data_IF_064888254985
#
_entry.id   IF_064888254985
#
_cell.length_a   1.000
_cell.length_b   1.000
_cell.length_c   1.000
_cell.angle_alpha   90.00
_cell.angle_beta   90.00
_cell.angle_gamma   90.00
#
_symmetry.space_group_name_H-M   'P 1'
#
loop_
_entity.id
_entity.type
_entity.pdbx_description
1 polymer ?
#
# COMPACT_ATOMS: atom_id res chain seq x y z
N UNK A 1 18.75 -7.14 -13.43
CA UNK A 1 17.45 -6.36 -13.80
C UNK A 1 16.56 -5.81 -12.12
N UNK A 2 16.55 -4.86 -12.12
CA UNK A 2 15.52 -4.73 -11.06
C UNK A 2 14.48 -5.12 -10.81
N UNK A 3 13.53 -5.24 -11.73
CA UNK A 3 12.57 -5.89 -12.04
C UNK A 3 12.64 -7.23 -11.48
N UNK A 4 13.49 -7.98 -11.49
CA UNK A 4 13.76 -9.65 -11.28
C UNK A 4 14.01 -9.31 -9.91
N UNK A 5 14.20 -8.35 -9.27
CA UNK A 5 15.30 -8.54 -8.18
C UNK A 5 14.25 -7.93 -7.24
N UNK A 6 13.22 -6.94 -7.91
CA UNK A 6 11.97 -6.82 -7.03
C UNK A 6 11.23 -8.07 -6.76
N UNK A 7 10.57 -8.65 -7.98
CA UNK A 7 9.75 -9.59 -8.00
C UNK A 7 10.04 -10.75 -6.72
N UNK A 8 11.78 -10.94 -6.92
CA UNK A 8 12.75 -12.23 -6.16
C UNK A 8 12.43 -11.91 -4.50
N UNK A 9 12.96 -10.04 -4.24
CA UNK A 9 12.52 -9.77 -3.08
C UNK A 9 11.47 -9.92 -2.55
N UNK A 10 10.07 -9.17 -2.80
CA UNK A 10 9.14 -9.10 -3.16
C UNK A 10 8.01 -10.79 -2.38
N UNK A 11 8.63 -11.60 -3.18
CA UNK A 11 8.25 -13.36 -3.13
C UNK A 11 8.49 -13.21 -1.32
N UNK A 12 9.62 -13.02 -1.31
CA UNK A 12 10.49 -13.55 -0.24
C UNK A 12 10.62 -12.65 1.01
N UNK A 13 9.79 -11.90 0.66
CA UNK A 13 9.89 -10.68 2.28
C UNK A 13 8.64 -10.38 2.75
N UNK A 14 7.83 -9.54 1.29
CA UNK A 14 6.64 -8.90 1.24
C UNK A 14 5.10 -10.28 1.64
N UNK A 15 5.56 -11.01 0.99
CA UNK A 15 4.37 -12.24 0.49
C UNK A 15 4.57 -13.51 0.93
N UNK A 16 5.84 -13.18 1.64
CA UNK A 16 5.85 -14.56 2.77
C UNK A 16 5.06 -15.27 3.28
N UNK A 17 4.17 -14.95 4.07
CA UNK A 17 3.09 -15.33 5.33
C UNK A 17 1.69 -15.93 3.92
N UNK A 18 2.00 -15.63 2.71
CA UNK A 18 0.64 -15.69 1.69
C UNK A 18 0.54 -17.29 1.33
N UNK A 19 -0.11 -17.72 1.06
CA UNK A 19 -0.45 -19.15 0.72
C UNK A 19 -1.86 -19.06 -0.51
N UNK A 20 -1.71 -20.10 -1.19
CA UNK A 20 -2.95 -19.84 -2.18
C UNK A 20 -4.26 -20.08 -1.81
N UNK A 21 -4.87 -20.55 -0.88
CA UNK A 21 -6.04 -20.48 0.08
C UNK A 21 -6.65 -18.94 0.31
N UNK A 22 -5.37 -18.43 0.68
CA UNK A 22 -5.75 -16.87 0.71
C UNK A 22 -6.31 -16.01 -0.44
N UNK A 23 -5.45 -16.43 -1.93
CA UNK A 23 -6.08 -15.64 -2.68
C UNK A 23 -7.41 -16.16 -2.96
N UNK A 24 -8.01 -17.21 -2.64
CA UNK A 24 -9.41 -17.93 -2.85
C UNK A 24 -10.02 -17.01 -2.35
N UNK A 25 -9.70 -16.99 -0.97
CA UNK A 25 -10.85 -16.67 -0.18
C UNK A 25 -10.94 -15.40 -0.57
N UNK A 26 -9.89 -14.36 -0.59
CA UNK A 26 -9.79 -13.01 -1.32
C UNK A 26 -10.94 -12.42 -2.04
N UNK A 27 -11.23 -13.56 -3.32
CA UNK A 27 -12.27 -13.54 -4.50
C UNK A 27 -13.24 -12.82 -3.70
N UNK A 28 -13.58 -13.40 -2.43
CA UNK A 28 -15.15 -13.47 -1.96
C UNK A 28 -15.64 -12.24 -1.15
N UNK A 29 -14.42 -12.09 -0.38
CA UNK A 29 -13.96 -11.10 1.04
C UNK A 29 -13.72 -9.53 -0.06
N UNK A 30 -12.87 -9.33 -0.62
CA UNK A 30 -12.09 -8.08 -1.08
C UNK A 30 -13.50 -7.17 -1.92
N UNK A 31 -14.28 -7.99 -2.19
CA UNK A 31 -15.09 -7.87 -3.45
C UNK A 31 -16.79 -7.58 -2.73
N UNK A 32 -16.86 -7.38 -1.66
CA UNK A 32 -17.91 -7.74 -1.02
C UNK A 32 -18.84 -9.10 -1.20
N UNK A 33 -18.94 -9.85 -0.39
CA UNK A 33 -19.15 -11.60 0.08
C UNK A 33 -20.29 -11.36 -0.59
N UNK A 34 -21.60 -10.66 -0.83
CA UNK A 34 -22.75 -10.54 -1.46
C UNK A 34 -22.89 -10.37 -3.03
N UNK A 35 -21.82 -9.69 -3.64
CA UNK A 35 -21.35 -9.69 -4.90
C UNK A 35 -21.14 -10.62 -5.96
N UNK A 36 -21.27 -11.99 -4.91
CA UNK A 36 -21.48 -13.17 -5.69
C UNK A 36 -22.18 -13.49 -6.41
N UNK A 37 -23.61 -12.68 -5.77
CA UNK A 37 -24.85 -13.24 -6.95
C UNK A 37 -25.05 -12.31 -8.01
N UNK A 38 -24.27 -11.63 -8.27
CA UNK A 38 -23.70 -10.92 -9.38
C UNK A 38 -22.69 -12.02 -10.58
N UNK A 39 -21.15 -11.69 -9.80
CA UNK A 39 -20.23 -12.50 -10.64
C UNK A 39 -20.15 -13.84 -11.18
N UNK A 40 -20.58 -14.37 -10.19
CA UNK A 40 -21.13 -16.17 -10.41
C UNK A 40 -22.11 -16.16 -11.65
N UNK A 41 -23.07 -15.39 -11.45
CA UNK A 41 -23.70 -15.63 -12.78
C UNK A 41 -23.12 -14.54 -13.87
N UNK A 42 -22.24 -13.81 -13.95
CA UNK A 42 -22.25 -13.40 -15.10
C UNK A 42 -20.60 -14.20 -15.61
N UNK A 43 -20.30 -14.86 -14.83
CA UNK A 43 -19.46 -16.21 -15.38
C UNK A 43 -19.85 -17.20 -16.07
N UNK A 44 -21.23 -17.47 -15.46
CA UNK A 44 -22.17 -18.47 -16.32
C UNK A 44 -22.60 -17.62 -17.94
N UNK A 45 -22.71 -16.69 -17.67
CA UNK A 45 -23.26 -15.92 -18.92
C UNK A 45 -22.09 -16.44 -20.36
N UNK A 46 -21.17 -15.81 -19.84
CA UNK A 46 -19.88 -16.34 -20.78
C UNK A 46 -19.38 -17.83 -21.58
N UNK A 47 -20.24 -18.84 -20.33
CA UNK A 47 -19.58 -20.05 -20.86
C UNK A 47 -21.13 -20.65 -21.34
N UNK A 48 -22.28 -20.42 -20.14
CA UNK A 48 -23.68 -20.66 -20.58
C UNK A 48 -24.55 -20.49 -21.47
N UNK A 49 -24.79 -19.13 -21.45
CA UNK A 49 -25.83 -18.60 -21.86
C UNK A 49 -25.30 -18.52 -23.32
N UNK A 50 -27.06 -18.47 -23.71
CA UNK A 50 -26.51 -18.62 -25.13
C UNK A 50 -26.09 -17.09 -26.37
N UNK A 51 -26.66 -15.82 -25.60
CA UNK A 51 -26.08 -14.59 -26.20
C UNK A 51 -24.42 -14.39 -25.60
N UNK A 52 -24.20 -15.00 -24.59
CA UNK A 52 -22.98 -14.53 -24.05
C UNK A 52 -21.93 -15.16 -24.24
N UNK A 53 -22.35 -16.84 -24.96
CA UNK A 53 -21.12 -17.61 -25.51
C UNK A 53 -20.48 -17.19 -26.37
N UNK A 54 -21.02 -15.61 -27.15
CA UNK A 54 -19.96 -15.14 -28.58
C UNK A 54 -19.14 -13.81 -27.44
N UNK A 55 -19.03 -13.99 -26.48
CA UNK A 55 -18.17 -13.38 -25.37
C UNK A 55 -17.57 -14.10 -24.62
N UNK A 56 -17.41 -15.24 -24.92
CA UNK A 56 -16.51 -16.46 -23.98
C UNK A 56 -15.38 -15.95 -23.88
N UNK A 57 -14.70 -15.47 -24.29
CA UNK A 57 -13.04 -15.00 -24.78
C UNK A 57 -13.17 -14.23 -23.55
N UNK A 58 -13.70 -13.35 -22.93
CA UNK A 58 -13.93 -12.87 -21.86
C UNK A 58 -13.85 -13.46 -20.43
N UNK A 59 -14.81 -14.46 -20.56
CA UNK A 59 -14.60 -15.24 -19.38
C UNK A 59 -13.02 -16.27 -19.30
N UNK A 60 -12.73 -16.70 -20.48
CA UNK A 60 -10.96 -17.42 -20.50
C UNK A 60 -10.47 -16.79 -20.26
N UNK A 61 -10.46 -15.36 -20.72
CA UNK A 61 -9.41 -14.15 -20.08
C UNK A 61 -9.45 -14.43 -18.56
N UNK A 62 -10.59 -14.21 -17.85
CA UNK A 62 -10.57 -14.27 -16.15
C UNK A 62 -9.85 -15.11 -16.00
N UNK A 63 -10.86 -16.87 -16.21
CA UNK A 63 -9.83 -17.59 -15.77
C UNK A 63 -8.70 -18.05 -16.05
N UNK A 64 -8.32 -17.53 -16.73
CA UNK A 64 -6.51 -17.60 -17.40
C UNK A 64 -6.02 -16.85 -16.01
N UNK A 65 -6.14 -15.69 -16.29
CA UNK A 65 -5.82 -14.87 -15.08
C UNK A 65 -5.87 -15.23 -13.59
N UNK A 66 -7.19 -15.93 -12.94
CA UNK A 66 -7.45 -16.22 -11.82
C UNK A 66 -6.47 -17.45 -12.00
N UNK A 67 -6.38 -18.40 -12.88
CA UNK A 67 -5.32 -20.23 -12.65
C UNK A 67 -3.83 -19.07 -12.53
N UNK A 68 -3.37 -18.26 -13.62
CA UNK A 68 -1.93 -17.88 -13.18
C UNK A 68 -1.70 -17.42 -11.71
N UNK A 69 -2.08 -16.45 -11.14
CA UNK A 69 -2.35 -16.24 -10.37
C UNK A 69 -2.58 -17.24 -8.61
N UNK A 70 -3.45 -18.25 -8.51
CA UNK A 70 -3.42 -19.36 -8.13
C UNK A 70 -2.75 -19.63 -8.05
N UNK A 71 -2.25 -20.25 -9.32
CA UNK A 71 -1.16 -21.31 -9.39
C UNK A 71 0.42 -20.63 -9.08
N UNK A 72 0.59 -19.34 -9.20
CA UNK A 72 1.83 -18.97 -8.31
C UNK A 72 1.73 -18.56 -7.08
N UNK A 73 0.76 -19.02 -5.94
CA UNK A 73 0.38 -19.74 -4.89
C UNK A 73 0.96 -18.88 -3.82
N UNK A 74 1.76 -17.50 -4.45
CA UNK A 74 1.82 -15.88 -3.65
C UNK A 74 1.20 -14.42 -3.86
N UNK A 75 -0.08 -15.02 -4.38
CA UNK A 75 -0.45 -13.82 -5.49
C UNK A 75 -1.58 -13.19 -4.35
N UNK A 76 -1.64 -11.94 -4.30
CA UNK A 76 -2.45 -11.01 -3.71
C UNK A 76 -4.11 -11.14 -4.15
N UNK A 77 -4.83 -11.37 -3.50
CA UNK A 77 -6.16 -11.23 -4.24
C UNK A 77 -6.67 -10.10 -5.02
N UNK A 78 -6.24 -9.11 -4.52
CA UNK A 78 -6.46 -8.03 -5.14
C UNK A 78 -6.13 -8.11 -6.70
N UNK A 79 -5.18 -8.68 -6.84
CA UNK A 79 -4.18 -8.14 -8.22
C UNK A 79 -5.62 -8.77 -9.76
N UNK A 80 -6.64 -9.71 -9.11
CA UNK A 80 -7.70 -9.91 -10.08
C UNK A 80 -8.68 -8.75 -10.32
N UNK A 81 -8.90 -8.23 -9.63
CA UNK A 81 -10.13 -7.00 -9.13
C UNK A 81 -10.87 -6.20 -10.32
N UNK A 82 -9.61 -5.62 -11.32
CA UNK A 82 -9.93 -5.44 -12.51
C UNK A 82 -10.59 -6.36 -13.55
N UNK A 83 -10.41 -7.77 -13.43
CA UNK A 83 -11.03 -8.64 -14.13
C UNK A 83 -12.62 -8.58 -13.79
N UNK A 84 -13.13 -8.52 -12.68
CA UNK A 84 -14.35 -8.76 -11.81
C UNK A 84 -15.36 -7.28 -12.78
N UNK A 85 -15.03 -6.14 -13.13
CA UNK A 85 -15.68 -5.22 -13.69
C UNK A 85 -16.26 -5.96 -15.03
N UNK A 86 -15.77 -7.25 -15.72
CA UNK A 86 -16.02 -7.47 -16.59
C UNK A 86 -17.50 -8.64 -16.70
N UNK A 87 -17.48 -9.19 -15.33
CA UNK A 87 -18.06 -10.08 -14.40
C UNK A 87 -19.61 -9.58 -14.13
N UNK A 88 -18.96 -8.22 -13.51
CA UNK A 88 -19.97 -7.95 -12.84
C UNK A 88 -21.30 -6.72 -14.04
N UNK A 89 -21.06 -6.38 -15.54
CA UNK A 89 -21.41 -6.28 -16.36
C UNK A 89 -22.06 -7.57 -17.11
N UNK A 90 -21.33 -8.56 -17.37
CA UNK A 90 -21.76 -9.93 -17.74
C UNK A 90 -22.89 -10.22 -16.77
N UNK A 91 -23.09 -10.60 -15.56
CA UNK A 91 -23.74 -10.96 -14.43
C UNK A 91 -25.23 -9.77 -14.36
N UNK A 92 -25.10 -8.55 -14.95
CA UNK A 92 -26.35 -7.79 -14.95
C UNK A 92 -27.41 -7.99 -16.10
N UNK A 93 -26.43 -8.62 -17.46
CA UNK A 93 -27.23 -8.66 -18.12
C UNK A 93 -27.87 -9.90 -17.92
N UNK A 94 -27.17 -10.94 -17.44
CA UNK A 94 -28.06 -12.15 -17.25
C UNK A 94 -29.31 -12.18 -16.20
N UNK A 95 -29.00 -11.14 -15.31
CA UNK A 95 -29.64 -11.01 -14.03
C UNK A 95 -31.03 -10.53 -14.52
N UNK A 96 -30.81 -9.44 -15.46
CA UNK A 96 -31.70 -8.78 -16.11
C UNK A 96 -32.51 -9.82 -17.16
N UNK A 97 -32.18 -10.63 -17.72
CA UNK A 97 -32.84 -12.00 -18.53
C UNK A 97 -33.96 -12.70 -17.60
N UNK A 98 -32.99 -13.34 -16.67
CA UNK A 98 -34.31 -14.04 -15.82
C UNK A 98 -35.11 -13.03 -15.17
N UNK A 99 -34.65 -12.14 -14.46
CA UNK A 99 -35.86 -11.34 -13.47
C UNK A 99 -36.92 -10.87 -14.56
N UNK A 100 -36.84 -10.78 -15.93
CA UNK A 100 -37.88 -10.30 -16.86
C UNK A 100 -39.05 -11.53 -16.39
N UNK A 101 -38.80 -12.95 -16.12
CA UNK A 101 -39.28 -14.19 -15.94
C UNK A 101 -40.15 -13.07 -14.31
N UNK A 102 -42.06 -13.71 -14.26
CA UNK A 102 -42.69 -12.88 -13.54
C UNK A 102 -42.31 -13.53 -11.86
N UNK A 103 -42.18 -15.19 -11.89
CA UNK A 103 -41.61 -15.71 -10.98
C UNK A 103 -40.62 -15.56 -10.20
N UNK A 104 -39.80 -14.63 -10.75
CA UNK A 104 -38.24 -14.05 -10.48
C UNK A 104 -38.47 -12.56 -10.48
N UNK A 105 -39.38 -12.20 -10.59
CA UNK A 105 -39.55 -10.36 -10.72
C UNK A 105 -38.97 -9.58 -9.56
N UNK A 106 -39.19 -10.12 -7.94
CA UNK A 106 -38.78 -9.42 -6.91
C UNK A 106 -37.46 -9.72 -6.91
N UNK A 107 -36.42 -10.22 -7.20
CA UNK A 107 -35.05 -10.38 -7.68
C UNK A 107 -34.36 -9.07 -8.48
N UNK A 108 -35.25 -8.62 -8.96
CA UNK A 108 -34.55 -7.44 -9.96
C UNK A 108 -35.10 -6.18 -8.72
N UNK A 109 -35.04 -5.88 -7.73
CA UNK A 109 -35.27 -5.03 -6.92
C UNK A 109 -34.69 -5.36 -5.66
N UNK A 110 -34.86 -6.55 -5.15
CA UNK A 110 -34.18 -7.00 -3.78
C UNK A 110 -32.76 -7.41 -4.11
N UNK A 111 -32.05 -8.12 -4.91
CA UNK A 111 -30.61 -8.28 -5.21
C UNK A 111 -29.94 -6.38 -5.22
N UNK A 112 -30.26 -5.67 -6.21
CA UNK A 112 -29.37 -4.36 -6.26
C UNK A 112 -29.66 -3.84 -5.15
N UNK A 113 -30.97 -4.07 -4.01
CA UNK A 113 -30.94 -3.15 -2.70
C UNK A 113 -29.57 -3.83 -1.87
N UNK A 114 -30.05 -5.45 -1.82
CA UNK A 114 -29.33 -6.26 -0.81
C UNK A 114 -27.78 -5.69 -0.99
N UNK A 115 -27.52 -5.41 -2.57
CA UNK A 115 -26.43 -5.16 -2.74
C UNK A 115 -25.62 -3.54 -1.83
N UNK A 116 -26.50 -2.80 -2.30
CA UNK A 116 -26.19 -1.54 -2.21
C UNK A 116 -26.34 -1.23 -0.95
N UNK A 117 -26.74 -2.04 0.17
CA UNK A 117 -27.26 -1.96 1.64
C UNK A 117 -25.68 -2.61 2.54
N UNK A 118 -25.45 -3.69 1.67
CA UNK A 118 -23.86 -4.69 2.11
C UNK A 118 -22.81 -3.56 1.19
N UNK A 119 -23.14 -2.80 0.69
CA UNK A 119 -22.00 -2.16 0.15
C UNK A 119 -21.54 -0.74 0.82
N UNK A 120 -23.33 -0.14 1.38
CA UNK A 120 -22.85 0.95 2.57
C UNK A 120 -22.56 0.76 3.92
N UNK A 121 -22.69 -0.49 4.34
CA UNK A 121 -22.40 -1.26 5.30
C UNK A 121 -20.95 -1.35 5.19
N UNK A 122 -19.61 -2.01 4.28
CA UNK A 122 -19.11 -2.21 4.28
C UNK A 122 -18.15 -1.20 3.54
N UNK A 123 -18.69 0.03 3.73
CA UNK A 123 -17.58 0.97 2.51
C UNK A 123 -17.26 1.87 3.73
N UNK A 124 -17.00 1.86 5.09
CA UNK A 124 -15.62 2.85 5.91
C UNK A 124 -14.73 1.53 6.06
N UNK A 125 -15.00 0.10 5.62
CA UNK A 125 -13.67 -0.94 5.56
C UNK A 125 -13.06 -0.60 4.30
N UNK A 126 -13.97 0.08 3.03
CA UNK A 126 -12.78 0.07 2.12
C UNK A 126 -12.12 1.22 1.63
N UNK A 127 -12.69 2.60 1.70
CA UNK A 127 -12.68 3.99 1.65
C UNK A 127 -12.91 4.73 2.52
N UNK A 128 -11.96 6.01 2.81
CA UNK A 128 -11.81 6.85 4.32
C UNK A 128 -13.17 7.53 4.29
N UNK A 129 -14.44 7.30 4.28
CA UNK A 129 -15.55 8.07 4.52
C UNK A 129 -16.18 8.02 5.83
N UNK A 130 -15.04 8.04 6.53
CA UNK A 130 -15.85 8.57 8.33
C UNK A 130 -14.18 9.08 9.08
N UNK A 131 -14.70 9.64 10.10
CA UNK A 131 -13.26 10.21 10.70
C UNK A 131 -12.48 8.97 11.80
N UNK A 132 -11.15 9.17 11.91
CA UNK A 132 -10.66 7.61 12.32
C UNK A 132 -10.91 6.88 13.58
N UNK A 133 -11.36 7.51 14.43
CA UNK A 133 -12.34 7.49 15.49
C UNK A 133 -13.69 6.49 15.63
N UNK A 134 -14.11 7.36 14.51
CA UNK A 134 -15.52 6.07 14.01
C UNK A 134 -15.19 5.46 13.10
N UNK A 135 -14.61 5.15 12.78
CA UNK A 135 -14.04 4.11 11.85
C UNK A 135 -13.71 2.89 12.75
N UNK A 136 -12.68 3.16 13.52
CA UNK A 136 -12.28 1.88 14.92
C UNK A 136 -13.44 1.90 15.48
N UNK A 137 -14.42 2.64 16.37
CA UNK A 137 -15.58 1.84 16.49
C UNK A 137 -16.41 1.31 15.68
N UNK A 138 -16.22 1.91 14.32
CA UNK A 138 -17.01 1.30 13.73
C UNK A 138 -16.82 -0.67 12.86
N UNK A 139 -15.34 -0.38 13.05
CA UNK A 139 -14.78 -1.97 13.28
C UNK A 139 -15.02 -2.69 14.30
N UNK A 140 -14.79 -2.15 15.09
CA UNK A 140 -14.74 -3.27 16.34
C UNK A 140 -16.55 -3.30 16.72
N UNK A 141 -17.35 -2.72 16.21
CA UNK A 141 -18.89 -3.29 16.52
C UNK A 141 -18.90 -4.35 15.82
N UNK A 142 -18.74 -4.58 14.52
CA UNK A 142 -18.83 -5.28 13.41
C UNK A 142 -18.08 -7.04 13.61
N UNK A 143 -16.91 -6.63 14.82
CA UNK A 143 -16.44 -7.68 15.05
C UNK A 143 -15.12 -8.34 14.50
N UNK A 144 -14.76 -6.93 13.56
CA UNK A 144 -13.58 -7.16 12.73
C UNK A 144 -12.15 -6.34 13.37
N UNK A 145 -11.15 -7.40 13.58
CA UNK A 145 -9.80 -7.20 13.77
C UNK A 145 -8.99 -6.14 12.29
N UNK A 146 -8.27 -5.18 12.84
CA UNK A 146 -7.27 -5.06 11.33
C UNK A 146 -6.72 -6.21 10.82
N UNK A 147 -6.18 -5.77 9.92
CA UNK A 147 -5.89 -7.33 8.94
C UNK A 147 -4.50 -6.37 7.60
N UNK A 148 -3.83 -7.38 7.50
CA UNK A 148 -2.70 -7.20 6.45
C UNK A 148 -2.43 -8.37 5.74
N UNK A 149 -2.36 -8.68 4.45
CA UNK A 149 -2.10 -9.51 3.40
C UNK A 149 -0.42 -9.40 3.44
N UNK A 150 0.28 -8.83 4.08
CA UNK A 150 1.91 -9.03 4.02
C UNK A 150 2.26 -9.29 5.50
N UNK A 151 1.60 -9.59 6.37
CA UNK A 151 1.58 -10.34 8.17
C UNK A 151 2.84 -9.07 8.57
N UNK A 152 2.14 -7.72 8.92
CA UNK A 152 2.78 -6.83 9.24
C UNK A 152 2.13 -6.55 10.61
N UNK A 153 3.11 -5.90 11.71
CA UNK A 153 2.61 -5.73 12.97
C UNK A 153 1.70 -4.81 12.57
N UNK A 154 0.51 -4.77 13.04
CA UNK A 154 -0.90 -3.91 13.15
C UNK A 154 -1.15 -2.81 14.40
N UNK A 155 -1.95 -1.58 14.67
CA UNK A 155 -2.15 -1.45 15.60
C UNK A 155 -3.63 -1.12 15.78
N UNK A 156 -4.75 -0.07 15.64
CA UNK A 156 -6.03 0.38 15.78
C UNK A 156 -6.40 0.10 14.34
N UNK A 157 -5.67 0.03 12.96
CA UNK A 157 -6.18 0.10 11.64
C UNK A 157 -5.78 -0.62 10.81
N UNK A 158 -6.61 -1.29 9.81
CA UNK A 158 -5.74 -2.29 8.93
C UNK A 158 -4.90 -1.19 7.90
N UNK A 159 -3.79 -1.80 7.32
CA UNK A 159 -2.96 -1.21 7.25
C UNK A 159 -2.79 -0.28 6.24
N UNK A 160 -3.56 -0.27 4.92
CA UNK A 160 -3.91 1.29 4.27
C UNK A 160 -4.65 1.90 4.39
N UNK A 161 -4.97 1.70 5.40
CA UNK A 161 -5.04 3.42 6.34
C UNK A 161 -3.90 3.86 7.78
N UNK A 162 -3.28 2.59 8.26
CA UNK A 162 -2.16 2.96 9.00
C UNK A 162 -1.17 3.60 7.95
N UNK A 163 -1.01 3.38 7.08
CA UNK A 163 -0.04 4.13 5.87
C UNK A 163 -0.95 5.27 5.47
N UNK A 164 -1.54 5.91 5.66
CA UNK A 164 -1.45 7.52 5.91
C UNK A 164 -1.42 8.37 6.60
N UNK A 165 -1.12 7.77 8.16
CA UNK A 165 -0.57 8.38 8.71
C UNK A 165 0.45 9.16 8.94
N UNK A 166 1.05 9.98 10.07
CA UNK A 166 2.80 10.31 10.55
C UNK A 166 3.19 10.94 9.39
N UNK A 167 2.93 11.07 7.98
CA UNK A 167 3.60 11.83 6.66
C UNK A 167 4.09 13.36 7.23
N UNK A 168 3.19 13.84 7.61
CA UNK A 168 3.19 16.01 7.82
C UNK A 168 3.62 15.66 9.54
N UNK A 169 3.66 14.83 10.49
CA UNK A 169 4.61 14.59 11.45
C UNK A 169 5.86 14.57 11.40
N UNK A 170 6.48 13.60 10.33
CA UNK A 170 7.54 13.03 9.98
C UNK A 170 8.48 14.76 9.10
N UNK A 171 7.36 14.97 8.60
CA UNK A 171 8.09 16.73 7.54
C UNK A 171 8.24 18.03 8.73
N UNK A 172 7.14 17.31 9.41
CA UNK A 172 7.49 18.42 10.33
C UNK A 172 8.70 18.63 11.24
N UNK A 173 8.53 17.35 11.85
CA UNK A 173 9.68 17.13 12.40
C UNK A 173 11.49 17.22 12.21
N UNK A 174 11.44 16.74 11.30
CA UNK A 174 12.62 16.40 10.17
C UNK A 174 13.01 18.37 9.57
N UNK A 175 11.67 19.26 9.41
CA UNK A 175 12.36 20.45 9.15
C UNK A 175 12.55 21.30 10.34
N UNK A 176 11.98 21.07 11.64
CA UNK A 176 12.41 21.89 12.57
C UNK A 176 13.70 20.83 13.31
N UNK A 177 14.20 19.88 12.97
CA UNK A 177 15.51 19.43 13.10
C UNK A 177 16.40 20.32 12.05
N UNK A 178 15.91 20.37 10.69
CA UNK A 178 17.27 21.28 9.69
C UNK A 178 17.44 22.53 10.27
N UNK A 179 16.21 23.64 10.27
CA UNK A 179 16.02 24.73 10.80
C UNK A 179 16.74 24.80 11.92
N UNK A 180 16.91 24.01 12.27
CA UNK A 180 17.94 24.46 14.31
C UNK A 180 19.11 24.15 13.81
N UNK A 181 19.62 23.40 13.06
CA UNK A 181 21.01 23.30 12.45
C UNK A 181 21.39 24.66 11.95
N UNK A 182 22.80 25.10 12.67
CA UNK A 182 23.56 26.41 11.86
C UNK A 182 23.47 26.60 10.07
N UNK A 183 23.46 28.24 10.13
CA UNK A 183 23.47 28.25 8.58
C UNK A 183 24.29 27.27 7.32
N UNK A 184 25.89 28.01 8.04
CA UNK A 184 26.91 26.74 7.56
C UNK A 184 26.73 25.80 7.54
N UNK A 185 25.96 24.55 7.76
CA UNK A 185 25.62 23.14 7.63
C UNK A 185 24.12 23.18 6.82
N UNK A 186 23.59 24.35 7.06
CA UNK A 186 22.22 23.79 5.93
C UNK A 186 22.24 23.71 4.60
N UNK A 187 23.50 24.17 3.79
CA UNK A 187 23.61 24.33 2.94
C UNK A 187 24.56 22.89 2.02
N UNK A 188 25.01 22.00 3.01
CA UNK A 188 25.79 20.76 2.24
C UNK A 188 25.10 19.82 3.33
N UNK A 189 23.78 19.66 3.19
CA UNK A 189 23.20 18.47 4.01
C UNK A 189 21.92 18.10 3.66
N UNK A 190 21.58 16.77 2.73
CA UNK A 190 20.34 16.06 2.56
C UNK A 190 19.89 15.05 4.09
N UNK A 191 18.34 15.11 3.22
CA UNK A 191 17.86 13.77 3.89
C UNK A 191 18.13 12.57 3.56
N UNK A 192 18.10 11.84 4.24
CA UNK A 192 18.05 9.98 3.31
C UNK A 192 16.78 9.64 4.53
N UNK A 193 15.78 8.77 3.63
CA UNK A 193 15.00 8.10 3.85
C UNK A 193 15.13 6.95 3.36
N UNK A 194 14.79 5.66 4.22
CA UNK A 194 15.09 4.48 3.55
C UNK A 194 14.30 3.89 2.27
N UNK A 195 13.24 4.36 2.50
CA UNK A 195 11.88 4.13 1.75
C UNK A 195 11.28 4.82 1.13
N UNK A 196 10.58 4.78 0.27
CA UNK A 196 9.59 5.60 -0.64
C UNK A 196 8.69 6.26 -0.18
N UNK A 197 8.37 5.51 0.54
CA UNK A 197 7.16 6.86 1.76
C UNK A 197 7.23 7.57 2.45
N UNK A 198 8.82 7.02 3.05
CA UNK A 198 9.20 8.27 3.71
C UNK A 198 9.72 9.87 2.84
N UNK A 199 10.37 9.26 2.19
CA UNK A 199 10.97 10.00 0.45
C UNK A 199 9.52 10.74 0.35
N UNK A 200 8.79 10.10 -0.18
CA UNK A 200 7.61 10.92 -0.72
C UNK A 200 6.45 11.97 0.33
N UNK A 201 6.69 11.49 1.33
CA UNK A 201 5.73 12.11 2.49
C UNK A 201 6.87 13.20 2.18
N UNK A 202 8.24 13.68 2.74
CA UNK A 202 8.59 14.30 2.57
C UNK A 202 8.71 15.61 1.51
N UNK A 203 9.54 14.88 0.74
CA UNK A 203 9.03 15.21 -1.19
C UNK A 203 7.44 16.42 -0.89
N UNK A 204 6.45 15.58 -0.59
CA UNK A 204 5.53 15.96 -0.82
C UNK A 204 5.28 17.55 0.16
N UNK A 205 5.54 17.75 0.92
CA UNK A 205 5.55 18.38 2.25
C UNK A 205 6.79 20.03 2.06
N UNK A 206 7.52 19.30 1.50
CA UNK A 206 8.40 20.63 1.32
C UNK A 206 8.23 21.91 0.73
N UNK A 207 7.24 22.21 0.15
CA UNK A 207 6.64 23.33 0.00
C UNK A 207 6.34 24.30 1.25
N UNK A 208 5.38 23.06 2.27
CA UNK A 208 5.19 23.92 3.78
C UNK A 208 6.01 23.72 4.57
N UNK A 209 6.80 22.83 4.51
CA UNK A 209 8.23 22.64 5.84
C UNK A 209 9.56 22.98 5.21
N UNK A 210 10.02 23.99 5.49
CA UNK A 210 11.89 23.96 5.01
C UNK A 210 12.28 22.90 5.27
N UNK A 211 13.27 22.19 4.20
CA UNK A 211 13.67 21.02 4.01
C UNK A 211 14.55 20.69 2.87
N UNK A 212 16.04 20.87 3.26
CA UNK A 212 16.99 20.06 1.86
C UNK A 212 16.13 18.71 0.95
N UNK A 213 17.23 18.75 -0.18
CA UNK A 213 16.81 17.58 -0.79
C UNK A 213 16.93 16.24 -0.16
N UNK A 214 15.61 15.37 -0.61
CA UNK A 214 15.53 14.49 -0.19
C UNK A 214 16.26 13.29 -0.96
N UNK A 215 16.93 12.32 -0.71
CA UNK A 215 17.49 11.00 -1.10
C UNK A 215 17.19 10.04 -0.72
N UNK A 216 16.65 8.81 -1.49
CA UNK A 216 16.58 7.39 -0.94
C UNK A 216 17.15 6.57 -2.39
N UNK A 217 17.26 5.17 -1.60
CA UNK A 217 17.79 4.10 -1.97
C UNK A 217 17.01 2.78 -2.15
N UNK A 218 15.21 3.17 -2.15
CA UNK A 218 14.58 2.61 -2.40
C UNK A 218 13.39 2.46 -3.42
N UNK A 219 13.73 1.37 -4.34
CA UNK A 219 12.48 1.48 -5.42
C UNK A 219 13.40 2.22 -6.38
N UNK A 220 12.90 2.63 -7.69
CA UNK A 220 12.40 3.64 -8.21
C UNK A 220 13.33 4.93 -7.86
N UNK A 221 13.43 5.28 -6.72
CA UNK A 221 14.00 6.72 -6.59
C UNK A 221 16.00 6.42 -6.21
N UNK A 222 16.14 4.97 -6.03
CA UNK A 222 17.65 4.46 -6.48
C UNK A 222 17.72 4.85 -7.63
N UNK A 223 16.81 4.81 -8.67
CA UNK A 223 17.34 5.26 -10.59
C UNK A 223 16.82 6.89 -10.56
N UNK A 224 17.08 7.69 -9.64
CA UNK A 224 16.99 8.85 -9.66
C UNK A 224 17.76 9.71 -9.08
N UNK A 225 18.85 8.93 -8.45
CA UNK A 225 20.32 9.08 -7.60
C UNK A 225 20.39 10.26 -6.79
N UNK A 226 21.31 10.56 -6.09
CA UNK A 226 21.46 11.93 -5.52
C UNK A 226 22.24 13.47 -5.64
N UNK A 227 21.94 14.53 -5.16
CA UNK A 227 22.58 15.63 -5.66
C UNK A 227 23.70 15.60 -6.24
N UNK A 228 24.44 16.21 -7.08
CA UNK A 228 25.99 16.34 -7.77
C UNK A 228 26.41 17.33 -6.83
N UNK A 229 26.14 18.12 -5.70
CA UNK A 229 26.51 19.00 -4.99
C UNK A 229 27.08 18.19 -3.84
N UNK A 230 28.19 18.67 -3.79
CA UNK A 230 29.01 17.76 -2.26
C UNK A 230 28.48 17.81 -0.98
N UNK A 231 27.83 17.15 -0.49
CA UNK A 231 27.31 17.24 1.15
C UNK A 231 28.35 16.34 1.97
N UNK A 232 28.49 16.56 3.16
CA UNK A 232 29.09 15.91 4.05
C UNK A 232 28.10 15.37 5.59
N UNK A 233 27.11 15.97 5.40
CA UNK A 233 25.90 15.85 6.86
C UNK A 233 25.09 15.08 5.73
N UNK A 234 24.28 14.48 6.78
CA UNK A 234 22.95 14.01 6.43
C UNK A 234 21.86 13.53 7.62
N UNK A 235 21.11 14.05 7.60
CA UNK A 235 19.37 13.88 7.85
C UNK A 235 19.18 12.46 7.80
N UNK A 236 19.10 11.59 8.89
CA UNK A 236 18.81 10.05 8.30
C UNK A 236 17.65 9.93 9.08
N UNK A 237 16.86 9.46 8.79
CA UNK A 237 15.12 8.75 9.54
C UNK A 237 15.71 7.31 9.52
N UNK A 238 15.53 7.00 10.39
CA UNK A 238 15.04 5.28 11.28
C UNK A 238 16.84 4.95 11.26
N UNK A 239 16.77 3.84 11.58
CA UNK A 239 17.98 3.10 11.51
C UNK A 239 18.34 2.81 13.06
N UNK A 240 19.39 2.09 13.74
CA UNK A 240 19.99 1.77 14.35
C UNK A 240 21.20 2.93 14.72
N UNK A 241 21.54 3.86 16.16
CA UNK A 241 22.49 4.51 16.37
C UNK A 241 24.32 4.17 15.64
N UNK A 242 23.93 2.77 15.99
CA UNK A 242 25.72 2.04 15.92
C UNK A 242 25.72 1.66 14.91
N UNK A 243 24.98 1.85 13.59
CA UNK A 243 25.02 1.27 11.96
C UNK A 243 25.26 2.90 11.71
N UNK A 244 24.80 3.83 12.16
CA UNK A 244 25.37 5.86 11.84
C UNK A 244 26.55 5.45 12.38
N UNK A 245 26.94 5.51 13.75
CA UNK A 245 28.40 5.58 13.98
C UNK A 245 29.08 5.24 12.94
N UNK A 246 29.44 4.03 12.55
CA UNK A 246 30.10 3.34 11.77
C UNK A 246 30.32 4.35 10.31
N UNK A 247 29.22 5.07 10.07
CA UNK A 247 29.38 5.53 8.47
C UNK A 247 29.57 7.19 8.69
N UNK A 248 30.06 7.87 10.05
CA UNK A 248 29.69 9.32 10.04
C UNK A 248 31.10 9.37 11.29
N UNK A 249 31.68 10.84 11.44
CA UNK A 249 32.33 11.36 12.28
C UNK A 249 31.86 11.54 13.75
N UNK A 250 30.30 12.12 13.87
CA UNK A 250 29.59 11.82 14.81
C UNK A 250 28.23 11.86 14.42
N UNK A 251 27.43 11.18 15.58
CA UNK A 251 26.10 11.11 15.19
C UNK A 251 25.21 11.71 16.67
N UNK A 252 24.01 12.61 16.21
CA UNK A 252 23.55 12.76 17.36
C UNK A 252 21.70 12.65 17.37
N UNK A 253 21.00 11.96 17.97
CA UNK A 253 19.24 11.55 17.59
C UNK A 253 19.25 13.11 18.86
N UNK A 254 18.73 13.79 17.49
CA UNK A 254 17.90 14.84 17.27
C UNK A 254 16.57 14.84 17.57
N UNK A 255 15.94 14.17 17.38
CA UNK A 255 14.41 14.01 17.58
C UNK A 255 13.75 12.44 17.47
N UNK A 256 12.40 12.37 17.44
CA UNK A 256 12.21 11.19 17.25
C UNK A 256 10.24 11.08 16.56
N UNK A 257 9.96 10.71 15.73
CA UNK A 257 8.61 10.97 14.85
C UNK A 257 7.51 10.22 15.58
N UNK A 258 6.64 10.64 15.81
CA UNK A 258 5.28 10.00 16.52
C UNK A 258 4.24 10.10 16.15
N UNK A 259 3.59 9.51 15.21
CA UNK A 259 1.89 9.37 15.04
C UNK A 259 1.25 8.39 15.95
N UNK A 260 0.09 8.55 16.62
CA UNK A 260 -1.11 7.79 16.91
C UNK A 260 -1.35 6.39 15.52
N UNK A 261 -1.36 6.94 15.01
CA UNK A 261 -2.14 5.97 13.57
C UNK A 261 -1.56 5.67 13.10
N UNK A 262 -0.23 5.93 12.66
CA UNK A 262 0.95 5.30 11.83
C UNK A 262 1.15 4.01 12.17
N UNK A 263 1.53 3.35 10.73
CA UNK A 263 2.19 1.56 11.05
C UNK A 263 3.44 1.59 11.84
N UNK A 264 2.93 0.41 12.32
CA UNK A 264 4.33 0.64 13.58
C UNK A 264 5.83 1.03 13.42
N UNK A 265 5.94 0.54 12.27
CA UNK A 265 7.44 0.35 11.99
C UNK A 265 7.70 1.41 11.22
N UNK A 266 6.76 2.50 11.00
CA UNK A 266 6.89 4.39 10.50
C UNK A 266 6.66 4.76 11.93
N UNK A 267 6.50 4.57 13.15
CA UNK A 267 6.23 5.07 13.88
C UNK A 267 7.54 5.00 15.19
N UNK A 268 7.54 5.32 16.12
CA UNK A 268 8.68 6.17 16.92
C UNK A 268 9.97 6.16 16.20
N UNK A 269 9.86 6.78 15.07
CA UNK A 269 11.39 6.47 14.05
C UNK A 269 12.45 7.79 14.15
N UNK A 270 13.25 7.44 14.98
CA UNK A 270 14.40 8.60 15.33
C UNK A 270 14.89 9.13 14.43
N UNK A 271 14.99 10.50 14.38
CA UNK A 271 15.67 11.13 13.49
C UNK A 271 17.35 11.61 14.19
N UNK A 272 18.22 11.43 13.19
CA UNK A 272 19.74 11.32 13.40
C UNK A 272 20.15 12.58 12.46
N UNK A 273 21.04 13.51 13.33
CA UNK A 273 21.74 14.02 12.78
C UNK A 273 23.30 13.25 12.43
N UNK A 274 23.46 13.05 11.32
CA UNK A 274 24.94 12.62 11.13
C UNK A 274 25.89 13.74 10.21
N UNK A 275 26.76 13.89 11.12
CA UNK A 275 28.25 15.06 10.42
C UNK A 275 29.32 14.48 10.16
N UNK A 276 30.03 14.59 9.56
CA UNK A 276 31.28 14.16 8.83
C UNK A 276 31.03 13.39 8.16
N UNK A 277 30.58 12.30 6.99
CA UNK A 277 30.23 11.24 6.20
C UNK A 277 31.97 10.72 6.16
N UNK A 278 32.12 9.77 6.79
CA UNK A 278 33.32 8.73 6.10
C UNK A 278 33.12 8.27 4.89
N UNK A 279 32.23 7.39 4.40
CA UNK A 279 31.88 6.74 3.73
C UNK A 279 31.51 7.78 2.59
N UNK A 280 31.63 7.43 0.93
CA UNK A 280 30.98 8.70 -0.19
C UNK A 280 29.63 8.23 -0.56
N UNK A 281 29.45 9.36 -0.80
CA UNK A 281 28.03 9.02 -1.88
C UNK A 281 27.42 8.15 -2.63
N UNK A 282 28.72 7.84 -3.21
CA UNK A 282 28.84 6.75 -4.29
C UNK A 282 28.26 5.20 -3.52
N UNK A 283 29.10 5.05 -2.44
CA UNK A 283 29.18 4.20 -2.05
C UNK A 283 27.95 3.62 -1.04
N UNK A 284 27.62 4.76 -0.23
CA UNK A 284 25.81 4.67 0.08
C UNK A 284 25.08 4.08 -1.05
N UNK A 285 25.05 4.92 -1.99
CA UNK A 285 24.12 4.66 -3.66
C UNK A 285 24.63 3.12 -3.88
N UNK A 286 25.47 2.28 -3.91
CA UNK A 286 25.99 1.46 -4.57
C UNK A 286 25.21 0.39 -3.53
N UNK A 287 25.90 0.17 -2.17
CA UNK A 287 25.67 -0.45 -0.79
C UNK A 287 24.24 -0.53 -0.13
N UNK A 288 23.02 0.62 -0.44
CA UNK A 288 22.02 0.87 0.28
C UNK A 288 21.07 0.65 -0.88
N UNK A 289 21.24 -0.22 -1.66
CA UNK A 289 20.65 -0.50 -3.04
C UNK A 289 19.84 -1.19 -2.77
N UNK A 290 17.92 -0.93 -2.62
CA UNK A 290 16.88 -2.20 -2.58
C UNK A 290 15.83 -2.04 -3.17
N UNK A 291 15.18 -3.01 -3.75
CA UNK A 291 14.60 -3.47 -5.04
C UNK A 291 13.27 -4.26 -3.70
N UNK A 292 12.13 -3.81 -3.38
CA UNK A 292 11.40 -4.47 -3.01
C UNK A 292 10.06 -4.16 -2.85
#
# INVERSE_FOLDING_TARGET
FAHLEFIHNTILYKYAGLVWYNFVIDQFVILNPLNIFVWLPGLYFFFFNKEGKKYNIIGIIYISAFLILLLNGKSKGEYLSPAYVMLFAAGGVFLEQITAKKYMRWLRYSLPMLILFSGAALAPLAIPILPVESFINYQRTLGMAPTTNEGLDLNELPQFYADMFGWEEMAKTVSKVYTSLPESERDSIVIFAHNYGEAGSLQYFSKKYPMPPVICVHNNYWIWGYPKTEFKNIIVIGGRLEDHKSSCDSVTQAAVVKSKYAIPYENNLPIYVCSGLIISPAEIWQGEKLFM
#
